data_IF_888127338654
#
_entry.id   IF_888127338654
#
_cell.length_a   1.000
_cell.length_b   1.000
_cell.length_c   1.000
_cell.angle_alpha   90.00
_cell.angle_beta   90.00
_cell.angle_gamma   90.00
#
_symmetry.space_group_name_H-M   'P 1'
#
loop_
_entity.id
_entity.type
_entity.pdbx_description
1 polymer ?
#
# COMPACT_ATOMS: atom_id res chain seq x y z
N UNK A 1 -29.27 0.03 17.28
CA UNK A 1 -28.85 -1.30 16.54
C UNK A 1 -27.74 -1.35 15.41
N UNK A 2 -27.69 0.01 14.88
CA UNK A 2 -27.11 -0.15 13.47
C UNK A 2 -25.25 0.28 13.41
N UNK A 3 -25.18 0.65 15.19
CA UNK A 3 -23.91 1.19 15.45
C UNK A 3 -22.82 0.01 15.72
N UNK A 4 -23.21 -0.65 15.66
CA UNK A 4 -22.47 -1.91 15.93
C UNK A 4 -21.84 -2.79 14.57
N UNK A 5 -23.10 -2.45 13.65
CA UNK A 5 -22.28 -3.44 12.85
C UNK A 5 -21.48 -2.85 11.84
N UNK A 6 -20.85 -1.51 12.24
CA UNK A 6 -20.16 -0.26 11.06
C UNK A 6 -18.69 -0.78 11.66
N UNK A 7 -18.46 -1.06 13.11
CA UNK A 7 -17.25 -1.17 13.30
C UNK A 7 -16.44 -2.04 13.33
N UNK A 8 -16.77 -3.36 12.83
CA UNK A 8 -15.68 -4.72 12.60
C UNK A 8 -15.83 -4.41 11.15
N UNK A 9 -16.61 -3.96 9.84
CA UNK A 9 -16.20 -3.51 9.19
C UNK A 9 -14.86 -2.61 8.81
N UNK A 10 -14.92 -1.20 9.64
CA UNK A 10 -14.12 -0.74 9.65
C UNK A 10 -12.53 -1.39 9.90
N UNK A 11 -12.96 -1.72 10.95
CA UNK A 11 -11.38 -2.32 11.46
C UNK A 11 -10.81 -3.41 10.55
N UNK A 12 -12.19 -4.31 9.83
CA UNK A 12 -11.46 -5.79 8.93
C UNK A 12 -11.19 -4.35 7.61
N UNK A 13 -11.68 -3.46 7.05
CA UNK A 13 -10.64 -2.73 5.83
C UNK A 13 -9.63 -1.92 6.23
N UNK A 14 -9.60 -1.79 7.59
CA UNK A 14 -7.94 -1.21 8.11
C UNK A 14 -6.73 -2.22 8.12
N UNK A 15 -7.04 -3.71 8.30
CA UNK A 15 -6.66 -4.75 8.84
C UNK A 15 -5.88 -5.16 7.46
N UNK A 16 -6.88 -5.06 6.32
CA UNK A 16 -6.94 -5.65 4.92
C UNK A 16 -6.18 -4.40 4.59
N UNK A 17 -6.17 -3.26 4.51
CA UNK A 17 -5.32 -2.22 3.66
C UNK A 17 -3.75 -1.83 4.59
N UNK A 18 -3.82 -2.30 5.46
CA UNK A 18 -2.00 -2.46 6.48
C UNK A 18 -1.59 -4.18 5.66
N UNK A 19 -2.61 -5.17 5.48
CA UNK A 19 -2.21 -6.76 4.99
C UNK A 19 -1.33 -6.40 3.70
N UNK A 20 -2.48 -5.82 2.51
CA UNK A 20 -2.63 -5.18 1.10
C UNK A 20 -1.21 -3.91 0.95
N UNK A 21 -0.63 -3.79 2.21
CA UNK A 21 0.91 -3.11 1.78
C UNK A 21 1.18 -3.13 0.27
N UNK A 22 1.28 -1.56 -0.34
CA UNK A 22 2.50 -2.13 -1.64
C UNK A 22 3.41 -2.91 -1.30
N UNK A 23 4.48 -2.50 -0.48
CA UNK A 23 5.51 -2.99 0.50
C UNK A 23 5.42 -4.66 0.01
N UNK A 24 4.39 -5.46 0.58
CA UNK A 24 3.99 -6.37 0.34
C UNK A 24 3.57 -7.36 -0.33
N UNK A 25 2.91 -6.51 -1.28
CA UNK A 25 2.57 -7.17 -2.41
C UNK A 25 3.82 -7.21 -3.25
N UNK A 26 4.68 -5.66 -3.13
CA UNK A 26 6.20 -5.71 -4.09
C UNK A 26 6.99 -6.97 -3.63
N UNK A 27 7.40 -7.15 -2.47
CA UNK A 27 8.10 -8.62 -2.09
C UNK A 27 7.53 -9.66 -2.97
N UNK A 28 6.20 -10.06 -3.09
CA UNK A 28 5.79 -10.92 -4.32
C UNK A 28 6.46 -10.49 -5.51
N UNK A 29 5.70 -9.61 -5.78
CA UNK A 29 6.30 -8.93 -7.52
C UNK A 29 7.67 -8.31 -7.89
N UNK A 30 8.05 -8.49 -6.86
CA UNK A 30 9.75 -8.05 -7.66
C UNK A 30 10.67 -8.88 -7.13
N UNK A 31 9.82 -10.21 -6.66
CA UNK A 31 10.91 -11.85 -6.82
C UNK A 31 11.19 -12.16 -7.84
N UNK A 32 12.13 -12.66 -7.89
CA UNK A 32 12.36 -13.19 -9.77
C UNK A 32 11.26 -14.30 -9.82
N UNK A 33 11.06 -15.39 -8.73
CA UNK A 33 10.07 -16.19 -9.25
C UNK A 33 8.87 -15.00 -9.70
N UNK A 34 8.21 -14.23 -9.26
CA UNK A 34 7.03 -13.35 -9.99
C UNK A 34 7.99 -13.44 -11.06
N UNK A 35 8.97 -12.27 -11.64
CA UNK A 35 9.39 -12.12 -12.71
C UNK A 35 9.08 -13.23 -13.35
N UNK A 36 9.38 -14.13 -13.39
CA UNK A 36 9.33 -15.45 -14.23
C UNK A 36 7.70 -15.74 -14.28
N UNK A 37 6.97 -15.25 -13.62
CA UNK A 37 5.41 -15.89 -13.89
C UNK A 37 4.83 -15.16 -15.36
N UNK A 38 5.60 -13.87 -15.47
CA UNK A 38 5.33 -12.92 -16.76
C UNK A 38 5.14 -13.78 -17.98
N UNK A 39 5.95 -15.00 -17.93
CA UNK A 39 6.42 -15.89 -18.85
C UNK A 39 5.02 -17.09 -18.96
N UNK A 40 4.61 -17.17 -18.00
CA UNK A 40 3.62 -18.40 -17.91
C UNK A 40 2.60 -18.82 -18.48
N UNK A 41 1.68 -17.77 -19.38
CA UNK A 41 0.74 -17.70 -19.78
C UNK A 41 1.12 -18.50 -21.31
N UNK A 42 2.39 -18.07 -21.93
CA UNK A 42 2.96 -18.77 -22.94
C UNK A 42 3.56 -20.10 -22.44
N UNK A 43 4.40 -20.67 -21.62
CA UNK A 43 4.79 -21.80 -21.15
C UNK A 43 3.55 -22.49 -20.74
N UNK A 44 2.77 -22.08 -20.42
CA UNK A 44 1.64 -23.24 -19.67
C UNK A 44 0.81 -23.42 -20.85
N UNK A 45 1.11 -22.48 -22.18
CA UNK A 45 -0.31 -22.75 -23.44
C UNK A 45 0.61 -24.07 -24.12
N UNK A 46 2.34 -23.98 -23.85
CA UNK A 46 2.83 -24.97 -24.80
C UNK A 46 2.76 -26.12 -23.53
N UNK A 47 2.52 -25.96 -22.27
CA UNK A 47 2.99 -27.24 -21.68
C UNK A 47 1.07 -28.01 -21.49
N UNK A 48 -0.22 -27.16 -21.60
CA UNK A 48 -1.26 -27.27 -22.24
C UNK A 48 -1.43 -28.57 -23.73
N UNK A 49 -0.17 -28.00 -24.44
CA UNK A 49 -0.80 -28.02 -25.84
C UNK A 49 0.37 -29.21 -26.24
N UNK A 50 1.29 -29.19 -25.34
CA UNK A 50 2.06 -30.41 -25.75
C UNK A 50 1.78 -31.49 -25.49
N UNK A 51 1.62 -32.80 -26.29
CA UNK A 51 1.02 -34.25 -25.69
C UNK A 51 2.02 -35.01 -25.52
N UNK A 52 3.07 -34.60 -25.25
CA UNK A 52 4.11 -35.51 -24.77
C UNK A 52 4.55 -35.21 -23.06
N UNK A 53 3.75 -33.49 -22.80
CA UNK A 53 4.40 -32.87 -21.63
C UNK A 53 2.45 -33.57 -20.88
N UNK A 54 1.58 -33.07 -21.59
CA UNK A 54 0.38 -33.99 -21.12
C UNK A 54 0.53 -35.71 -20.94
N UNK A 55 0.96 -36.29 -21.90
CA UNK A 55 0.88 -37.58 -21.63
C UNK A 55 1.99 -37.57 -19.94
N UNK A 56 3.27 -37.28 -19.60
CA UNK A 56 4.05 -37.31 -18.71
C UNK A 56 3.44 -36.96 -17.29
N UNK A 57 2.30 -36.09 -17.36
CA UNK A 57 1.37 -35.99 -16.08
C UNK A 57 0.19 -36.48 -15.93
N UNK A 58 0.01 -37.21 -17.08
CA UNK A 58 -1.15 -38.22 -17.15
C UNK A 58 -0.52 -39.38 -16.90
N UNK A 59 0.89 -39.69 -17.14
CA UNK A 59 1.08 -41.02 -16.06
C UNK A 59 0.49 -41.53 -14.76
N UNK A 60 -0.19 -42.67 -14.59
CA UNK A 60 -0.60 -43.07 -14.28
C UNK A 60 -0.15 -43.69 -12.46
N UNK A 61 -0.86 -43.14 -11.46
CA UNK A 61 -0.30 -43.60 -10.02
C UNK A 61 0.78 -44.54 -9.74
N UNK A 62 2.36 -44.84 -10.17
CA UNK A 62 3.16 -46.14 -9.87
C UNK A 62 2.05 -46.48 -8.51
N UNK A 63 2.17 -47.79 -8.56
CA UNK A 63 1.69 -48.49 -7.63
C UNK A 63 -0.25 -48.82 -7.38
N UNK A 64 -0.91 -48.84 -8.20
CA UNK A 64 -2.07 -48.70 -8.05
C UNK A 64 -2.94 -48.89 -7.53
N UNK A 65 -2.80 -47.40 -6.55
CA UNK A 65 -3.48 -46.93 -5.97
C UNK A 65 -5.27 -47.41 -5.89
N UNK A 66 -5.68 -48.07 -5.43
CA UNK A 66 -6.64 -48.87 -4.80
C UNK A 66 -7.75 -47.22 -5.46
N UNK A 67 -9.21 -47.15 -5.95
CA UNK A 67 -9.87 -46.23 -6.18
C UNK A 67 -10.54 -45.90 -5.19
N UNK A 68 -10.33 -45.82 -4.08
CA UNK A 68 -10.82 -45.46 -3.01
C UNK A 68 -11.08 -44.27 -2.48
N UNK A 69 -10.29 -43.06 -3.16
CA UNK A 69 -10.91 -42.08 -3.21
C UNK A 69 -11.26 -41.43 -4.62
N UNK A 70 -12.32 -41.89 -5.05
CA UNK A 70 -12.75 -40.90 -6.67
C UNK A 70 -12.42 -39.41 -6.52
N UNK A 71 -13.06 -39.16 -5.52
CA UNK A 71 -12.68 -37.14 -5.36
C UNK A 71 -10.77 -36.54 -5.82
N UNK A 72 -10.16 -38.15 -5.26
CA UNK A 72 -8.72 -37.42 -4.90
C UNK A 72 -8.20 -37.61 -6.72
N UNK A 73 -9.12 -38.38 -7.50
CA UNK A 73 -8.34 -38.84 -8.89
C UNK A 73 -8.97 -37.59 -9.82
N UNK A 74 -10.02 -37.13 -9.68
CA UNK A 74 -10.84 -35.79 -10.44
C UNK A 74 -9.93 -35.18 -9.60
N UNK A 75 -9.49 -34.36 -8.85
CA UNK A 75 -8.48 -33.15 -8.05
C UNK A 75 -7.05 -33.61 -9.27
N UNK A 76 -6.57 -34.70 -8.83
CA UNK A 76 -5.17 -34.76 -9.48
C UNK A 76 -5.42 -34.81 -11.12
N UNK A 77 -5.98 -35.18 -11.95
CA UNK A 77 -6.42 -34.75 -12.91
C UNK A 77 -6.55 -33.20 -13.52
N UNK A 78 -7.45 -32.75 -12.75
CA UNK A 78 -7.54 -30.99 -12.78
C UNK A 78 -6.33 -30.21 -12.57
N UNK A 79 -5.01 -30.86 -11.78
CA UNK A 79 -4.21 -30.47 -11.40
C UNK A 79 -3.14 -29.12 -12.11
N UNK A 80 -2.75 -30.09 -13.62
CA UNK A 80 -2.41 -28.76 -14.59
C UNK A 80 -3.03 -28.10 -14.97
N UNK A 81 -4.36 -28.17 -14.68
CA UNK A 81 -5.55 -26.76 -15.03
C UNK A 81 -5.05 -25.77 -13.90
N UNK A 82 -5.32 -26.29 -12.83
CA UNK A 82 -5.03 -25.43 -12.01
C UNK A 82 -3.73 -24.83 -11.35
N UNK A 83 -3.07 -25.82 -11.71
CA UNK A 83 -1.09 -25.18 -12.25
C UNK A 83 -1.04 -23.76 -12.78
N UNK A 84 -2.23 -24.10 -14.52
CA UNK A 84 -2.56 -23.48 -15.27
C UNK A 84 -2.93 -22.02 -14.62
N UNK A 85 -4.18 -22.21 -14.29
CA UNK A 85 -4.31 -20.54 -13.55
C UNK A 85 -4.10 -20.39 -12.23
N UNK A 86 -3.64 -20.74 -11.68
CA UNK A 86 -2.65 -20.24 -10.81
C UNK A 86 -1.66 -19.35 -11.30
N UNK A 87 -0.66 -19.74 -11.89
CA UNK A 87 0.07 -18.83 -12.43
C UNK A 87 0.32 -17.81 -13.32
N UNK A 88 -1.03 -18.16 -13.90
CA UNK A 88 -1.72 -17.05 -15.12
C UNK A 88 -2.27 -15.92 -13.82
N UNK A 89 -3.30 -16.12 -12.66
CA UNK A 89 -3.07 -15.40 -12.34
C UNK A 89 -2.11 -14.41 -11.01
N UNK A 90 -0.94 -15.56 -10.77
CA UNK A 90 -0.07 -14.48 -9.98
C UNK A 90 0.98 -13.92 -10.99
N UNK A 91 1.08 -14.31 -12.75
CA UNK A 91 1.09 -13.14 -13.64
C UNK A 91 0.60 -11.56 -13.89
N UNK A 92 -0.70 -12.17 -14.06
CA UNK A 92 -1.47 -11.15 -14.13
C UNK A 92 -1.06 -9.94 -12.91
N UNK A 93 -1.17 -10.79 -11.86
CA UNK A 93 -1.30 -9.57 -10.35
C UNK A 93 0.30 -9.26 -10.12
N UNK A 94 1.51 -9.99 -10.98
CA UNK A 94 1.99 -9.43 -11.09
C UNK A 94 2.53 -8.29 -11.81
N UNK A 95 1.49 -8.47 -13.24
CA UNK A 95 1.93 -7.39 -14.08
C UNK A 95 1.17 -6.44 -14.00
N UNK A 96 0.26 -5.91 -13.15
CA UNK A 96 -0.33 -5.18 -12.52
C UNK A 96 0.09 -4.08 -11.43
N UNK A 97 0.76 -4.88 -10.33
CA UNK A 97 1.84 -4.20 -9.89
C UNK A 97 2.61 -3.66 -10.32
N UNK A 98 3.24 -4.23 -11.61
CA UNK A 98 4.29 -3.33 -12.23
C UNK A 98 3.53 -1.89 -12.81
N UNK A 99 2.87 -2.12 -13.00
CA UNK A 99 2.18 -0.95 -14.21
C UNK A 99 1.06 -0.05 -13.25
N UNK A 100 1.30 -0.35 -11.89
CA UNK A 100 -0.20 0.50 -11.22
C UNK A 100 0.33 0.90 -9.96
N UNK A 101 1.80 0.04 -9.30
CA UNK A 101 2.47 0.66 -8.04
C UNK A 101 2.85 1.93 -8.63
N UNK A 102 3.28 2.76 -7.67
CA UNK A 102 3.92 3.79 -7.48
C UNK A 102 5.36 3.82 -7.47
N UNK A 103 5.48 4.76 -8.52
CA UNK A 103 7.42 4.80 -9.33
C UNK A 103 8.04 4.27 -7.76
N UNK A 104 8.09 5.18 -6.90
CA UNK A 104 8.82 5.26 -5.44
C UNK A 104 8.73 3.35 -5.23
N UNK A 105 8.38 3.25 -4.69
CA UNK A 105 7.44 1.20 -4.21
C UNK A 105 8.00 0.61 -5.12
N UNK A 106 8.05 1.01 -6.71
CA UNK A 106 8.92 0.14 -8.04
C UNK A 106 10.22 -0.38 -7.10
N UNK A 107 10.73 1.12 -7.17
CA UNK A 107 12.58 1.26 -7.21
C UNK A 107 13.07 0.65 -6.06
N UNK A 108 12.45 1.39 -4.98
CA UNK A 108 12.95 0.83 -3.48
C UNK A 108 12.41 -0.28 -3.08
N UNK A 109 12.65 -1.15 -2.44
CA UNK A 109 12.17 -2.24 -1.24
C UNK A 109 11.92 -1.89 0.06
N UNK A 110 13.08 -0.50 0.61
CA UNK A 110 12.92 -0.24 1.79
C UNK A 110 12.51 1.07 1.95
N UNK A 111 12.50 1.87 2.85
CA UNK A 111 12.22 3.57 3.02
C UNK A 111 13.62 3.98 3.44
N UNK A 112 14.43 3.04 3.84
CA UNK A 112 16.13 3.78 3.92
C UNK A 112 16.71 3.93 2.42
N UNK A 113 16.48 2.90 2.07
CA UNK A 113 16.99 3.16 0.45
C UNK A 113 16.73 4.22 -0.32
N UNK A 114 15.17 4.44 0.15
CA UNK A 114 14.58 6.20 -0.91
C UNK A 114 14.79 7.14 -0.21
N UNK A 115 15.12 6.84 1.15
CA UNK A 115 15.65 8.36 1.50
C UNK A 115 16.55 8.61 1.08
N UNK A 116 17.69 7.81 1.24
CA UNK A 116 19.22 7.89 0.98
C UNK A 116 19.07 8.65 -0.82
N UNK A 117 18.26 7.55 -1.32
CA UNK A 117 18.51 8.18 -3.13
C UNK A 117 18.06 9.74 -3.09
N UNK A 118 17.18 10.26 -2.16
CA UNK A 118 16.24 11.30 -2.63
C UNK A 118 17.13 12.59 -1.79
N UNK A 119 17.88 11.99 -0.49
CA UNK A 119 18.23 13.17 0.23
C UNK A 119 19.99 13.61 -0.80
N UNK A 120 19.67 12.15 -2.13
CA UNK A 120 21.29 13.04 -2.75
C UNK A 120 20.94 13.87 -3.96
N UNK A 121 19.61 14.00 -4.12
CA UNK A 121 19.06 15.34 -5.27
C UNK A 121 18.18 15.73 -4.32
N UNK A 122 18.35 16.22 -3.27
CA UNK A 122 17.04 17.30 -2.22
C UNK A 122 17.28 18.37 -2.68
N UNK A 123 16.14 19.64 -2.92
CA UNK A 123 16.21 20.53 -3.42
C UNK A 123 15.37 21.66 -2.61
N UNK A 124 15.36 22.57 -2.07
CA UNK A 124 13.61 23.12 -1.77
C UNK A 124 12.98 23.20 -2.24
N UNK A 125 12.97 22.73 -3.64
CA UNK A 125 11.56 22.97 -4.71
C UNK A 125 10.96 21.62 -4.51
N UNK A 126 12.09 20.70 -4.90
CA UNK A 126 11.74 19.26 -4.86
C UNK A 126 11.16 18.69 -3.12
N UNK A 127 11.46 19.26 -2.12
CA UNK A 127 11.09 19.05 -0.91
C UNK A 127 9.54 19.41 -0.43
N UNK A 128 9.53 20.68 -0.98
CA UNK A 128 7.98 21.42 -0.84
C UNK A 128 7.35 20.86 -2.02
N UNK A 129 7.37 21.04 -2.74
CA UNK A 129 6.76 19.51 -3.94
C UNK A 129 5.97 18.18 -3.14
N UNK A 130 6.97 17.65 -2.58
CA UNK A 130 6.62 16.50 -1.84
C UNK A 130 5.70 16.34 -0.90
N UNK A 131 6.39 17.30 0.27
CA UNK A 131 5.26 18.11 1.01
C UNK A 131 3.92 18.21 0.55
N UNK A 132 3.91 19.10 -0.13
CA UNK A 132 2.72 19.65 -0.70
C UNK A 132 1.62 18.29 -1.30
N UNK A 133 2.41 17.36 -2.07
CA UNK A 133 1.63 16.18 -2.98
C UNK A 133 1.13 15.22 -1.63
N UNK A 134 1.90 15.20 -0.84
CA UNK A 134 1.48 14.11 0.46
C UNK A 134 0.12 14.97 1.17
N UNK A 135 0.18 16.39 1.17
CA UNK A 135 -0.99 17.20 2.09
C UNK A 135 -2.37 16.86 1.24
N UNK A 136 -1.91 17.51 -0.27
CA UNK A 136 -3.00 17.18 -1.07
C UNK A 136 -3.80 16.06 -1.20
N UNK A 137 -2.92 14.86 -1.67
CA UNK A 137 -3.58 13.39 -1.07
C UNK A 137 -4.18 13.21 0.27
N UNK A 138 -4.10 13.38 1.56
CA UNK A 138 -4.49 13.14 2.76
C UNK A 138 -5.29 14.13 2.54
N UNK A 139 -5.64 15.38 2.04
CA UNK A 139 -7.26 16.05 2.48
C UNK A 139 -7.89 15.53 0.95
N UNK A 140 -7.45 14.96 -0.07
CA UNK A 140 -8.66 14.76 -1.14
C UNK A 140 -9.26 12.83 -0.53
N UNK A 141 -8.39 12.56 0.02
CA UNK A 141 -8.86 11.15 0.67
C UNK A 141 -9.73 11.33 2.15
N UNK A 142 -9.42 11.86 2.73
CA UNK A 142 -10.09 12.56 3.80
C UNK A 142 -9.95 13.77 4.19
N UNK A 143 -11.43 14.22 4.25
CA UNK A 143 -12.35 15.61 4.26
C UNK A 143 -13.39 15.55 5.32
N UNK A 144 -12.96 16.39 6.30
CA UNK A 144 -14.25 16.83 7.19
C UNK A 144 -13.69 16.18 8.81
N UNK A 145 -14.52 15.92 9.31
CA UNK A 145 -13.87 14.75 10.52
C UNK A 145 -12.94 13.79 10.29
N UNK A 146 -12.90 13.15 8.90
CA UNK A 146 -12.06 11.78 8.68
C UNK A 146 -10.78 12.50 8.65
N UNK A 147 -10.36 13.58 8.61
CA UNK A 147 -9.14 14.01 8.45
C UNK A 147 -8.34 14.10 9.57
N UNK A 148 -9.02 14.45 11.29
CA UNK A 148 -8.10 14.12 12.58
C UNK A 148 -8.10 12.85 12.43
N UNK A 149 -6.99 12.46 13.46
CA UNK A 149 -6.31 11.32 13.99
C UNK A 149 -7.34 10.99 14.96
N UNK A 150 -8.15 11.52 15.42
CA UNK A 150 -9.27 11.17 16.38
C UNK A 150 -10.27 10.37 16.53
N UNK A 151 -10.60 10.32 14.86
CA UNK A 151 -11.64 9.81 14.54
C UNK A 151 -11.20 8.86 14.05
N UNK A 152 -12.46 7.39 14.68
CA UNK A 152 -12.00 6.02 14.15
C UNK A 152 -12.47 5.32 12.53
N UNK A 153 -12.49 6.34 12.00
CA UNK A 153 -12.61 5.86 10.15
C UNK A 153 -11.73 6.59 9.24
N UNK A 154 -10.68 6.30 9.42
CA UNK A 154 -9.94 6.94 8.29
C UNK A 154 -10.15 6.00 6.86
N UNK A 155 -9.88 6.65 5.61
CA UNK A 155 -9.69 6.01 4.66
C UNK A 155 -8.86 4.82 4.20
N UNK A 156 -9.26 3.91 4.27
CA UNK A 156 -7.76 2.99 3.64
C UNK A 156 -7.22 3.18 2.89
N UNK A 157 -6.98 4.43 2.03
CA UNK A 157 -5.78 4.53 1.04
C UNK A 157 -5.02 5.71 1.88
N UNK A 158 -5.30 5.84 3.06
CA UNK A 158 -4.61 6.81 4.28
C UNK A 158 -5.12 6.50 5.24
N UNK A 159 -3.92 5.47 6.63
CA UNK A 159 -4.71 4.63 7.42
C UNK A 159 -3.89 5.63 8.44
N UNK A 160 -4.50 5.28 10.27
CA UNK A 160 -4.11 6.16 11.01
C UNK A 160 -2.25 6.14 11.06
N UNK A 161 -2.04 5.06 10.82
CA UNK A 161 -0.46 4.95 11.09
C UNK A 161 0.35 6.13 10.30
N UNK A 162 -0.32 6.30 8.95
CA UNK A 162 0.58 6.89 7.58
C UNK A 162 -0.79 8.25 8.13
N UNK A 163 -1.57 8.93 8.77
CA UNK A 163 -1.74 10.17 8.99
C UNK A 163 -1.25 10.72 10.42
N UNK A 164 -0.72 9.70 11.29
CA UNK A 164 -0.17 9.98 11.93
C UNK A 164 1.36 10.79 11.91
N UNK A 165 1.91 9.62 11.16
CA UNK A 165 3.17 10.40 10.86
C UNK A 165 3.15 11.15 9.98
N UNK A 166 2.26 12.19 9.51
CA UNK A 166 1.66 13.66 8.92
C UNK A 166 1.83 14.63 9.65
N UNK A 167 0.99 14.44 10.43
CA UNK A 167 0.64 14.85 11.61
C UNK A 167 1.92 15.44 12.60
N UNK A 168 2.54 14.52 13.41
CA UNK A 168 3.69 14.41 13.76
C UNK A 168 4.85 15.61 13.09
N UNK A 169 4.77 15.05 11.66
CA UNK A 169 6.08 15.76 10.80
C UNK A 169 5.37 17.70 11.03
N UNK A 170 4.13 17.97 10.30
CA UNK A 170 3.19 19.11 10.55
C UNK A 170 3.72 19.46 11.89
N UNK A 171 3.63 18.99 12.83
CA UNK A 171 3.64 19.85 14.56
C UNK A 171 5.01 19.77 14.23
N UNK A 172 5.81 19.25 14.07
CA UNK A 172 7.71 19.34 13.99
C UNK A 172 7.93 20.47 13.12
N UNK A 173 6.94 20.30 11.76
CA UNK A 173 7.31 21.63 11.10
C UNK A 173 7.07 23.28 11.75
N UNK A 174 5.67 23.04 12.28
CA UNK A 174 5.54 23.95 13.13
C UNK A 174 5.98 24.75 13.93
N UNK A 175 7.13 24.12 14.83
CA UNK A 175 7.71 24.18 15.99
C UNK A 175 8.94 24.83 15.50
N UNK A 176 9.29 24.64 13.73
CA UNK A 176 10.71 24.94 13.76
C UNK A 176 10.67 26.24 13.03
N UNK A 177 8.78 26.91 12.93
CA UNK A 177 8.85 28.38 12.57
C UNK A 177 9.39 29.20 13.01
N UNK A 178 10.39 30.52 13.18
CA UNK A 178 10.80 31.24 13.64
C UNK A 178 9.36 32.24 14.37
N UNK A 179 8.71 32.17 15.88
CA UNK A 179 7.84 32.81 15.96
C UNK A 179 7.78 34.66 15.57
N UNK A 180 9.49 34.89 15.46
CA UNK A 180 9.52 36.50 15.43
C UNK A 180 9.31 36.61 13.55
N UNK A 181 8.78 35.64 13.11
CA UNK A 181 8.54 36.11 11.96
C UNK A 181 6.77 36.12 11.30
N UNK A 182 6.15 35.90 12.34
CA UNK A 182 4.82 35.27 12.29
C UNK A 182 3.73 36.81 12.69
N UNK A 183 3.51 37.30 11.81
CA UNK A 183 2.41 38.68 11.24
C UNK A 183 1.51 38.78 13.16
N UNK A 184 2.27 39.66 13.67
CA UNK A 184 1.61 40.00 14.97
C UNK A 184 -0.10 40.47 14.52
N UNK A 185 -0.71 39.41 14.48
CA UNK A 185 -2.35 40.30 14.48
C UNK A 185 -2.58 40.82 16.10
N UNK A 186 -2.87 41.51 16.36
CA UNK A 186 -3.65 42.01 17.56
C UNK A 186 -5.05 41.77 17.18
N UNK A 187 -5.79 41.57 18.43
CA UNK A 187 -7.19 41.09 18.28
C UNK A 187 -8.14 41.97 17.93
N UNK A 188 -7.32 43.77 18.09
CA UNK A 188 -8.08 44.77 17.99
C UNK A 188 -8.64 44.85 16.17
N UNK A 189 -7.37 44.54 15.24
CA UNK A 189 -7.28 44.97 13.67
C UNK A 189 -8.43 43.70 13.25
N UNK A 190 -9.59 43.47 13.66
CA UNK A 190 -9.96 42.80 12.93
C UNK A 190 -11.03 42.96 11.24
N UNK A 191 -10.61 42.48 10.06
CA UNK A 191 -11.00 43.09 8.91
C UNK A 191 -11.86 42.12 8.85
N UNK A 192 -13.07 42.20 8.54
CA UNK A 192 -13.75 41.51 7.52
C UNK A 192 -14.27 39.44 7.48
N UNK A 193 -13.78 39.33 7.91
CA UNK A 193 -14.60 37.43 8.15
C UNK A 193 -13.70 36.83 6.97
N UNK A 194 -12.86 36.84 6.49
CA UNK A 194 -12.14 36.66 4.80
C UNK A 194 -10.35 36.24 5.40
N UNK A 195 -10.22 37.14 6.16
CA UNK A 195 -8.93 37.15 6.31
C UNK A 195 -8.61 36.50 7.56
N UNK A 196 -9.43 35.90 8.76
CA UNK A 196 -9.06 35.16 9.70
C UNK A 196 -9.12 33.94 9.28
N UNK A 197 -9.06 32.93 8.22
CA UNK A 197 -9.27 31.78 8.14
C UNK A 197 -7.87 31.61 7.35
N UNK A 198 -7.23 32.47 7.15
CA UNK A 198 -5.81 32.34 7.32
C UNK A 198 -4.73 32.54 7.75
N UNK A 199 -5.35 33.17 8.98
CA UNK A 199 -4.73 33.44 10.87
C UNK A 199 -3.74 32.63 11.55
N UNK A 200 -2.92 32.63 11.72
CA UNK A 200 -2.12 31.39 12.59
C UNK A 200 -2.74 31.42 13.67
N UNK A 201 -3.74 32.38 14.38
CA UNK A 201 -4.32 31.48 15.86
C UNK A 201 -5.36 30.64 14.87
N UNK A 202 -6.12 30.18 13.94
CA UNK A 202 -6.63 29.03 14.11
C UNK A 202 -5.85 27.92 13.83
N UNK A 203 -4.53 27.65 14.17
CA UNK A 203 -3.95 26.64 14.28
C UNK A 203 -4.03 25.82 15.93
N UNK A 204 -4.38 26.63 17.00
CA UNK A 204 -4.66 26.08 17.96
C UNK A 204 -5.85 26.00 18.88
N UNK A 205 -6.45 24.48 19.40
CA UNK A 205 -7.12 24.61 20.13
C UNK A 205 -7.68 25.74 21.09
N UNK A 206 -8.77 25.77 21.83
CA UNK A 206 -9.43 26.33 22.92
C UNK A 206 -8.58 26.02 23.89
N UNK A 207 -7.83 24.20 24.16
CA UNK A 207 -7.02 24.29 25.15
C UNK A 207 -5.63 23.87 24.88
N UNK A 208 -5.19 24.67 23.68
CA UNK A 208 -3.62 24.95 23.33
C UNK A 208 -3.61 24.15 22.71
N UNK A 209 -3.87 22.94 22.11
CA UNK A 209 -3.85 21.68 21.49
C UNK A 209 -3.22 22.52 19.66
N UNK A 210 -1.94 21.97 18.99
CA UNK A 210 -2.21 22.50 17.03
C UNK A 210 -2.76 21.41 16.73
N UNK A 211 -3.83 22.18 16.35
CA UNK A 211 -4.97 21.55 15.11
C UNK A 211 -4.13 21.68 14.30
N UNK A 212 -3.30 20.27 13.78
CA UNK A 212 -2.33 20.41 12.43
C UNK A 212 -3.20 19.94 10.99
N UNK A 213 -4.61 19.46 11.22
CA UNK A 213 -5.38 19.71 9.88
C UNK A 213 -5.67 21.58 9.17
N UNK A 214 -6.08 22.21 10.50
CA UNK A 214 -6.02 23.73 10.33
C UNK A 214 -4.91 24.23 9.22
N UNK A 215 -3.47 23.67 10.12
CA UNK A 215 -1.98 23.92 9.27
C UNK A 215 -1.88 23.32 8.32
N UNK A 216 -2.47 22.56 7.28
CA UNK A 216 -2.07 21.50 6.11
C UNK A 216 -3.38 22.33 5.48
N UNK A 217 -4.15 22.79 6.21
CA UNK A 217 -5.81 23.32 4.90
C UNK A 217 -5.49 24.61 4.78
N UNK A 218 -4.32 25.77 5.45
CA UNK A 218 -3.51 27.08 5.27
C UNK A 218 -2.55 26.85 4.60
N UNK A 219 -1.68 25.29 4.47
CA UNK A 219 -0.97 25.24 3.07
C UNK A 219 -1.23 24.76 1.97
N UNK A 220 -2.55 24.53 1.65
CA UNK A 220 -2.98 24.60 0.49
C UNK A 220 -3.96 25.86 0.45
N UNK A 221 -3.90 26.27 1.09
CA UNK A 221 -5.05 27.61 0.43
C UNK A 221 -3.98 28.66 0.04
N UNK A 222 -4.80 29.16 -1.14
CA UNK A 222 -4.04 29.79 -2.17
C UNK A 222 -4.20 31.25 -2.13
N UNK A 223 -4.32 32.13 -0.75
CA UNK A 223 -4.59 32.86 -0.41
C UNK A 223 -2.83 34.09 -0.37
N UNK A 224 -2.79 35.22 -0.40
CA UNK A 224 -1.48 35.63 -0.60
C UNK A 224 -0.98 35.74 1.24
N UNK A 225 -1.68 35.58 2.32
CA UNK A 225 -1.33 35.58 3.58
C UNK A 225 -0.25 34.10 3.67
N UNK A 226 -1.77 33.17 3.19
CA UNK A 226 -1.47 31.70 2.69
C UNK A 226 0.35 31.36 2.44
N UNK A 227 1.07 32.24 1.28
CA UNK A 227 1.62 31.82 0.41
C UNK A 227 3.26 32.51 1.64
N UNK A 228 2.58 33.38 2.20
CA UNK A 228 4.11 34.14 3.31
C UNK A 228 4.55 32.58 4.21
N UNK A 229 3.31 32.12 4.55
CA UNK A 229 3.36 30.75 5.84
C UNK A 229 3.79 29.89 5.39
N UNK A 230 3.21 29.15 3.84
CA UNK A 230 3.72 28.07 3.06
C UNK A 230 5.16 28.59 2.94
N UNK A 231 5.75 29.11 2.72
CA UNK A 231 7.68 29.59 2.55
C UNK A 231 8.12 29.66 3.52
N UNK A 232 7.21 29.96 4.79
CA UNK A 232 8.08 29.72 5.80
C UNK A 232 8.33 27.87 6.61
N UNK A 233 6.96 27.33 5.73
CA UNK A 233 6.61 25.92 6.33
C UNK A 233 7.64 25.03 5.07
N UNK A 234 7.93 25.48 4.06
CA UNK A 234 8.91 25.21 3.32
C UNK A 234 10.42 24.79 3.06
N UNK A 235 10.54 26.50 3.67
CA UNK A 235 11.75 26.43 4.51
C UNK A 235 12.20 25.61 5.73
N UNK A 236 11.29 25.27 6.62
CA UNK A 236 11.07 24.36 7.71
C UNK A 236 11.62 23.07 7.35
N UNK A 237 10.50 22.83 6.05
CA UNK A 237 10.47 21.12 5.36
C UNK A 237 12.01 20.76 4.89
N UNK A 238 12.59 22.28 4.02
CA UNK A 238 13.76 21.68 3.90
C UNK A 238 15.08 21.15 5.10
N UNK A 239 14.60 22.16 6.12
CA UNK A 239 15.52 21.69 7.45
C UNK A 239 15.29 20.12 7.87
N UNK A 240 13.81 19.78 7.53
CA UNK A 240 13.66 18.05 7.91
C UNK A 240 13.31 17.21 6.29
N UNK A 241 14.43 17.25 5.32
CA UNK A 241 13.87 16.64 3.89
C UNK A 241 13.67 15.02 4.31
N UNK A 242 14.48 14.19 5.22
CA UNK A 242 14.54 13.08 5.61
C UNK A 242 13.10 12.70 6.06
N UNK A 243 12.53 13.52 6.69
CA UNK A 243 11.38 13.16 7.12
C UNK A 243 9.92 13.18 6.33
N UNK A 244 10.77 14.00 5.32
CA UNK A 244 9.35 14.79 4.55
C UNK A 244 9.04 13.31 3.57
N UNK A 245 10.61 12.98 2.87
CA UNK A 245 10.49 11.63 2.05
C UNK A 245 10.07 10.48 2.90
N UNK A 246 10.52 10.62 4.13
CA UNK A 246 10.00 9.02 4.40
C UNK A 246 8.78 9.30 4.75
N UNK A 247 7.52 10.29 5.16
CA UNK A 247 6.28 10.51 5.19
C UNK A 247 5.67 10.22 4.24
N UNK A 248 6.26 10.58 2.59
CA UNK A 248 5.87 11.03 1.58
C UNK A 248 5.73 9.05 1.30
N UNK A 249 7.41 8.40 1.10
CA UNK A 249 7.08 6.82 1.18
C UNK A 249 6.13 6.32 1.80
N UNK A 250 6.33 6.55 3.17
CA UNK A 250 5.18 5.72 4.02
C UNK A 250 3.85 5.93 3.18
N UNK A 251 3.17 7.22 3.07
CA UNK A 251 1.52 7.44 2.91
C UNK A 251 1.45 6.69 1.01
N UNK A 252 2.82 6.90 0.24
CA UNK A 252 2.39 5.98 -0.98
C UNK A 252 1.71 4.31 -0.63
N UNK A 253 2.56 3.83 0.09
CA UNK A 253 2.62 2.46 0.53
C UNK A 253 1.01 2.02 0.73
N UNK A 254 0.23 3.23 1.13
CA UNK A 254 -1.13 3.12 0.93
C UNK A 254 -1.83 3.57 -0.11
N UNK A 255 -1.57 4.56 -0.75
CA UNK A 255 -2.17 4.87 -2.10
C UNK A 255 -3.07 4.07 -2.93
N UNK A 256 -4.01 4.48 -3.36
CA UNK A 256 -5.23 3.48 -4.60
C UNK A 256 -5.51 2.25 -3.69
N UNK A 257 -6.23 1.94 -2.83
CA UNK A 257 -6.54 0.75 -2.17
C UNK A 257 -7.00 -0.21 -2.49
N UNK A 258 -8.02 0.46 -4.03
CA UNK A 258 -8.91 0.07 -4.91
C UNK A 258 -7.81 -1.23 -5.65
N UNK A 259 -6.75 -0.68 -6.01
CA UNK A 259 -6.20 -1.34 -6.88
C UNK A 259 -5.14 -2.26 -6.58
N UNK A 260 -4.89 -1.64 -5.13
CA UNK A 260 -4.05 -2.93 -4.02
C UNK A 260 -4.76 -3.78 -4.09
N UNK A 261 -6.12 -4.45 -3.59
CA UNK A 261 -7.37 -5.12 -3.25
C UNK A 261 -7.37 -5.93 -4.17
N UNK A 262 -7.42 -5.59 -5.73
CA UNK A 262 -7.56 -6.40 -6.54
C UNK A 262 -6.54 -7.41 -7.05
N UNK A 263 -5.20 -6.38 -6.66
CA UNK A 263 -4.10 -7.03 -6.56
C UNK A 263 -3.66 -8.32 -6.27
N UNK A 264 -3.93 -8.10 -4.92
CA UNK A 264 -3.87 -8.93 -3.81
C UNK A 264 -5.11 -10.18 -3.69
N UNK A 265 -6.12 -10.01 -4.62
CA UNK A 265 -7.13 -11.07 -4.48
C UNK A 265 -6.70 -11.79 -5.97
N UNK A 266 -5.70 -11.29 -6.83
CA UNK A 266 -5.07 -12.36 -8.00
C UNK A 266 -3.87 -13.16 -7.40
N UNK A 267 -3.32 -12.55 -6.78
CA UNK A 267 -2.15 -13.40 -6.11
C UNK A 267 -3.10 -14.12 -5.38
N UNK A 268 -3.96 -14.21 -4.19
CA UNK A 268 -4.51 -15.07 -3.34
C UNK A 268 -5.05 -15.97 -3.96
N UNK A 269 -6.20 -15.59 -5.16
CA UNK A 269 -6.70 -16.86 -5.81
C UNK A 269 -5.09 -17.76 -6.71
N UNK A 270 -4.64 -16.96 -7.06
CA UNK A 270 -3.17 -17.78 -7.78
C UNK A 270 -2.70 -18.80 -6.33
N UNK A 271 -2.19 -18.35 -5.41
CA UNK A 271 -1.81 -19.54 -4.36
C UNK A 271 -2.82 -20.40 -4.08
N UNK A 272 -4.29 -19.86 -3.99
CA UNK A 272 -4.72 -20.94 -3.50
C UNK A 272 -5.53 -21.95 -4.63
N UNK A 273 -5.34 -21.52 -5.92
CA UNK A 273 -4.63 -22.49 -7.07
C UNK A 273 -3.74 -23.48 -7.18
N UNK A 274 -2.53 -23.02 -6.36
CA UNK A 274 -1.59 -23.60 -6.32
C UNK A 274 -1.30 -24.66 -5.29
N UNK A 275 -2.03 -24.20 -4.26
CA UNK A 275 -2.36 -25.35 -3.53
C UNK A 275 -2.67 -26.62 -3.83
N UNK A 276 -3.45 -26.91 -4.63
CA UNK A 276 -4.03 -28.24 -5.29
C UNK A 276 -3.34 -29.19 -5.74
N UNK A 277 -2.55 -28.73 -6.85
CA UNK A 277 -1.58 -29.75 -7.47
C UNK A 277 -0.26 -29.69 -6.53
N UNK A 278 0.03 -28.85 -5.88
CA UNK A 278 1.13 -29.25 -4.62
C UNK A 278 0.82 -30.10 -3.68
N UNK A 279 -0.42 -30.11 -3.21
CA UNK A 279 -0.89 -30.98 -2.40
C UNK A 279 -0.93 -32.11 -2.37
N UNK A 280 -1.64 -32.68 -3.88
CA UNK A 280 -1.98 -33.80 -4.64
C UNK A 280 -0.57 -34.07 -5.38
N UNK A 281 0.31 -33.16 -5.32
CA UNK A 281 1.86 -34.20 -5.53
C UNK A 281 2.38 -34.38 -4.24
N UNK A 282 2.57 -33.57 -3.44
CA UNK A 282 3.25 -34.06 -2.03
C UNK A 282 2.34 -35.63 -1.22
N UNK A 283 1.12 -35.24 -1.34
CA UNK A 283 0.55 -37.01 -0.72
C UNK A 283 0.92 -38.10 -1.71
N UNK A 284 0.91 -38.04 -3.03
CA UNK A 284 1.12 -38.70 -3.98
C UNK A 284 3.04 -39.34 -3.68
N UNK A 285 3.83 -38.27 -3.58
CA UNK A 285 4.90 -38.72 -3.25
C UNK A 285 4.97 -39.51 -1.61
N UNK A 286 4.83 -39.03 -0.93
CA UNK A 286 4.69 -39.55 0.67
C UNK A 286 3.66 -40.63 0.76
N UNK A 287 3.27 -41.33 0.06
CA UNK A 287 2.47 -42.56 -0.79
C UNK A 287 2.87 -43.33 -0.86
N UNK A 288 3.99 -43.00 -1.94
CA UNK A 288 5.09 -43.74 -2.79
C UNK A 288 5.59 -44.41 -1.86
N UNK A 289 6.85 -43.20 -1.01
CA UNK A 289 7.84 -44.05 -0.22
C UNK A 289 7.58 -44.42 0.61
N UNK A 290 5.83 -44.88 1.13
CA UNK A 290 5.56 -45.66 2.35
C UNK A 290 5.65 -46.93 1.82
N UNK A 291 4.99 -47.36 0.51
CA UNK A 291 4.78 -48.10 -0.14
C UNK A 291 5.88 -48.74 -0.65
N UNK A 292 7.16 -48.58 -0.74
CA UNK A 292 8.20 -49.07 -0.98
C UNK A 292 9.14 -49.98 0.30
N UNK A 293 8.49 -51.19 0.03
CA UNK A 293 9.41 -52.13 1.20
C UNK A 293 10.31 -51.82 1.07
N UNK A 294 11.62 -51.96 2.17
CA UNK A 294 12.55 -51.16 2.32
C UNK A 294 13.26 -53.26 2.27
N UNK A 295 13.61 -53.30 0.88
CA UNK A 295 14.51 -54.40 0.17
C UNK A 295 15.91 -54.60 0.81
#
# INVERSE_FOLDING_TARGET
>A
MRIFDNYWIAEFVERLSVALKWDKLGAIGRSNIGRLTILIPFVGYLIIFNPSFVSFFRQELPGGIPNTYEWFSELHELRLIFLYFGLLFLGVGNLLFILLAPEALRRHSDVSGYVAEMEDVASPSLIASKLDETIARFQQVNQGEAASPLFSSQSPSFPSDASQHLHDLIASLWRDIPQEGLPDVTEQDEPLGSLYEGSPYTVYSGSGYLLTDNVMDMMTAGGRAALAFQFSMHQAAFGRSKEVFFVEFFSLGYARFVVRTVIGFFFLIGFLALIVPTLTTSILVLLTAFQSPVM
#
